data_IF_252774436052
#
_entry.id   IF_252774436052
#
_cell.length_a   1.000
_cell.length_b   1.000
_cell.length_c   1.000
_cell.angle_alpha   90.00
_cell.angle_beta   90.00
_cell.angle_gamma   90.00
#
_symmetry.space_group_name_H-M   'P 1'
#
loop_
_entity.id
_entity.type
_entity.pdbx_description
1 polymer ?
#
# COMPACT_ATOMS: atom_id res chain seq x y z
N UNK A 1 51.22 11.58 -41.12
CA UNK A 1 50.60 11.00 -40.04
C UNK A 1 49.54 10.30 -40.43
N UNK A 2 49.65 9.21 -40.90
CA UNK A 2 49.01 7.96 -41.20
C UNK A 2 47.96 7.51 -40.83
N UNK A 3 47.03 6.98 -41.72
CA UNK A 3 45.59 6.76 -41.17
C UNK A 3 45.67 5.65 -39.88
N UNK A 4 46.87 4.62 -40.25
CA UNK A 4 46.63 3.74 -38.87
C UNK A 4 47.03 4.73 -37.67
N UNK A 5 47.40 5.52 -37.77
CA UNK A 5 47.42 6.23 -36.23
C UNK A 5 45.95 6.66 -35.94
N UNK A 6 45.26 7.12 -36.54
CA UNK A 6 44.16 7.90 -36.33
C UNK A 6 43.23 7.10 -35.86
N UNK A 7 43.62 6.00 -36.92
CA UNK A 7 42.63 4.46 -36.56
C UNK A 7 42.62 4.20 -34.95
N UNK A 8 44.14 3.50 -34.57
CA UNK A 8 44.58 3.41 -33.33
C UNK A 8 43.69 4.40 -31.84
N UNK A 9 44.05 5.69 -32.24
CA UNK A 9 43.83 6.97 -31.46
C UNK A 9 42.13 6.68 -31.27
N UNK A 10 41.17 6.72 -32.25
CA UNK A 10 40.08 6.63 -32.19
C UNK A 10 39.45 5.30 -31.32
N UNK A 11 40.24 3.91 -32.12
CA UNK A 11 39.72 2.72 -31.46
C UNK A 11 40.20 2.85 -29.64
N UNK A 12 41.38 3.63 -28.94
CA UNK A 12 41.99 3.55 -27.65
C UNK A 12 40.80 4.83 -27.69
N UNK A 13 40.20 5.72 -27.94
CA UNK A 13 39.52 6.41 -27.42
C UNK A 13 37.91 5.92 -26.89
N UNK A 14 37.24 4.88 -28.01
CA UNK A 14 36.38 4.12 -27.45
C UNK A 14 36.47 3.37 -26.64
N UNK A 15 37.18 2.56 -26.61
CA UNK A 15 37.43 1.70 -25.44
C UNK A 15 37.26 2.28 -24.27
N UNK A 16 38.87 3.09 -23.88
CA UNK A 16 38.14 4.49 -22.87
C UNK A 16 36.72 4.50 -22.71
N UNK A 17 36.16 5.03 -23.28
CA UNK A 17 34.64 5.52 -23.29
C UNK A 17 33.59 4.32 -22.66
N UNK A 18 33.96 2.67 -23.41
CA UNK A 18 33.22 2.00 -22.82
C UNK A 18 33.28 1.06 -21.79
N UNK A 19 34.64 2.05 -21.33
CA UNK A 19 35.44 1.28 -20.00
C UNK A 19 34.62 2.42 -18.70
N UNK A 20 34.98 3.37 -19.26
CA UNK A 20 34.06 4.43 -18.14
C UNK A 20 32.26 4.55 -18.16
N UNK A 21 31.83 4.30 -19.50
CA UNK A 21 30.52 3.73 -19.03
C UNK A 21 30.12 3.09 -18.05
N UNK A 22 30.72 1.65 -18.01
CA UNK A 22 30.76 0.67 -17.64
C UNK A 22 31.41 0.65 -15.80
N UNK A 23 31.98 1.72 -15.77
CA UNK A 23 31.96 2.07 -14.04
C UNK A 23 31.44 3.09 -13.77
N UNK A 24 30.60 3.94 -14.53
CA UNK A 24 29.61 4.30 -14.26
C UNK A 24 28.01 4.11 -14.35
N UNK A 25 28.30 2.92 -14.83
CA UNK A 25 26.95 2.09 -14.65
C UNK A 25 26.67 0.94 -13.26
N UNK A 26 28.30 0.58 -12.94
CA UNK A 26 28.62 -0.06 -12.19
C UNK A 26 28.04 0.66 -10.75
N UNK A 27 28.82 1.76 -10.55
CA UNK A 27 28.38 3.10 -9.97
C UNK A 27 27.06 3.45 -9.31
N UNK A 28 26.30 3.74 -10.55
CA UNK A 28 24.56 4.16 -10.36
C UNK A 28 23.79 2.90 -9.74
N UNK A 29 24.90 1.19 -10.13
CA UNK A 29 23.77 0.31 -9.81
C UNK A 29 24.17 0.35 -7.95
N UNK A 30 24.97 0.39 -7.73
CA UNK A 30 25.68 0.79 -6.27
C UNK A 30 25.13 2.02 -5.55
N UNK A 31 24.46 2.44 -6.30
CA UNK A 31 24.13 4.34 -5.10
C UNK A 31 22.67 3.94 -5.61
N UNK A 32 21.69 2.61 -6.08
CA UNK A 32 20.42 2.37 -6.26
C UNK A 32 19.81 3.62 -6.33
N UNK A 33 20.50 4.40 -7.88
CA UNK A 33 19.93 5.21 -8.59
C UNK A 33 19.41 4.61 -9.70
N UNK A 34 19.43 3.23 -10.22
CA UNK A 34 18.68 2.93 -10.96
C UNK A 34 17.50 2.09 -10.62
N UNK A 35 16.80 2.30 -11.03
CA UNK A 35 15.05 1.59 -10.34
C UNK A 35 14.88 0.28 -11.05
N UNK A 36 14.89 -0.57 -9.86
CA UNK A 36 14.64 -2.09 -9.81
C UNK A 36 14.00 -2.97 -11.57
N UNK A 37 13.00 -1.52 -11.72
CA UNK A 37 12.46 -1.77 -13.17
C UNK A 37 13.61 -1.92 -14.39
N UNK A 38 14.58 -0.78 -14.55
CA UNK A 38 15.95 -0.49 -15.13
C UNK A 38 16.83 -1.70 -15.00
N UNK A 39 17.09 -2.11 -13.58
CA UNK A 39 18.06 -3.45 -13.53
C UNK A 39 17.67 -4.69 -14.02
N UNK A 40 16.17 -4.92 -13.98
CA UNK A 40 15.69 -6.20 -14.82
C UNK A 40 15.65 -5.84 -16.06
N UNK A 41 15.09 -4.43 -16.92
CA UNK A 41 15.46 -4.36 -18.16
C UNK A 41 16.84 -4.69 -18.56
N UNK A 42 17.42 -4.11 -18.03
CA UNK A 42 18.93 -4.29 -18.52
C UNK A 42 19.87 -5.87 -18.53
N UNK A 43 19.33 -6.26 -17.53
CA UNK A 43 19.25 -8.00 -17.02
C UNK A 43 18.97 -8.77 -18.34
N UNK A 44 17.28 -8.73 -18.63
CA UNK A 44 17.24 -9.37 -19.42
C UNK A 44 17.66 -9.03 -20.79
N UNK A 45 18.20 -7.32 -21.28
CA UNK A 45 18.90 -7.41 -22.61
C UNK A 45 20.37 -7.50 -22.70
N UNK A 46 21.20 -8.21 -21.72
CA UNK A 46 22.14 -8.39 -21.20
C UNK A 46 21.89 -10.39 -21.20
N UNK A 47 20.94 -10.67 -20.98
CA UNK A 47 20.82 -11.91 -21.28
C UNK A 47 20.24 -12.76 -22.50
N UNK A 48 19.77 -11.84 -23.36
CA UNK A 48 19.19 -11.70 -24.49
C UNK A 48 20.60 -11.48 -25.92
N UNK A 49 21.36 -10.45 -25.40
CA UNK A 49 22.62 -10.51 -25.77
C UNK A 49 23.67 -12.02 -25.78
N UNK A 50 23.55 -12.32 -24.64
CA UNK A 50 24.51 -13.54 -24.52
C UNK A 50 24.06 -14.56 -25.34
N UNK A 51 22.72 -14.60 -25.53
CA UNK A 51 21.77 -15.95 -25.88
C UNK A 51 22.31 -16.07 -27.51
N UNK A 52 22.20 -14.90 -27.79
CA UNK A 52 22.74 -14.71 -29.52
C UNK A 52 24.07 -13.94 -29.60
N UNK A 53 25.36 -14.37 -29.14
CA UNK A 53 26.19 -14.73 -29.22
C UNK A 53 27.12 -15.95 -30.25
N UNK A 54 27.79 -16.19 -30.89
CA UNK A 54 28.14 -17.64 -31.54
C UNK A 54 28.64 -18.64 -30.90
N UNK A 55 28.85 -18.05 -29.51
CA UNK A 55 29.78 -19.34 -28.37
C UNK A 55 28.92 -18.72 -27.12
N UNK A 56 27.74 -19.12 -27.01
CA UNK A 56 26.97 -18.60 -25.33
C UNK A 56 27.72 -19.34 -24.40
N UNK A 57 27.79 -18.67 -23.62
CA UNK A 57 28.20 -18.97 -21.93
C UNK A 57 27.07 -19.50 -21.27
N UNK A 58 26.83 -20.93 -21.44
CA UNK A 58 25.66 -21.40 -20.43
C UNK A 58 25.62 -21.11 -18.97
N UNK A 59 27.42 -20.75 -18.05
CA UNK A 59 27.56 -20.58 -17.07
C UNK A 59 26.71 -19.19 -16.83
N UNK A 60 26.99 -18.70 -17.69
CA UNK A 60 26.61 -16.89 -17.35
C UNK A 60 24.84 -16.99 -17.18
N UNK A 61 24.35 -17.45 -18.67
CA UNK A 61 23.12 -17.39 -18.92
C UNK A 61 22.29 -18.01 -17.70
N UNK A 62 22.69 -19.09 -16.84
CA UNK A 62 22.07 -19.35 -16.10
C UNK A 62 21.77 -18.78 -14.86
N UNK A 63 23.02 -17.85 -14.32
CA UNK A 63 23.44 -16.58 -13.24
C UNK A 63 22.54 -15.87 -13.45
N UNK A 64 22.44 -15.29 -15.13
CA UNK A 64 21.71 -14.18 -15.37
C UNK A 64 20.03 -14.83 -15.29
N UNK A 65 19.93 -15.67 -15.25
CA UNK A 65 18.52 -16.22 -15.54
C UNK A 65 17.87 -16.46 -14.32
N UNK A 66 18.72 -16.50 -12.98
CA UNK A 66 18.37 -17.07 -11.88
C UNK A 66 18.49 -15.57 -11.15
N UNK A 67 18.88 -14.30 -11.34
CA UNK A 67 19.28 -13.22 -10.86
C UNK A 67 17.67 -12.71 -10.93
N UNK A 68 16.82 -12.76 -12.18
CA UNK A 68 16.38 -12.56 -12.84
C UNK A 68 14.95 -12.80 -12.40
N UNK A 69 14.70 -13.92 -12.05
CA UNK A 69 13.74 -14.49 -11.33
C UNK A 69 13.81 -13.77 -9.73
N UNK A 70 14.25 -14.11 -9.01
CA UNK A 70 14.54 -13.36 -7.74
C UNK A 70 14.08 -12.08 -7.80
N UNK A 71 14.50 -11.13 -8.59
CA UNK A 71 14.64 -9.82 -8.74
C UNK A 71 12.85 -9.70 -9.29
N UNK A 72 12.63 -10.62 -10.10
CA UNK A 72 11.14 -10.59 -10.13
C UNK A 72 10.15 -10.86 -8.99
N UNK A 73 10.33 -11.85 -8.66
CA UNK A 73 9.67 -12.58 -7.11
C UNK A 73 9.74 -10.85 -6.03
N UNK A 74 11.09 -10.60 -5.87
CA UNK A 74 11.20 -9.34 -4.63
C UNK A 74 9.74 -8.43 -5.12
N UNK A 75 10.21 -7.95 -6.57
CA UNK A 75 9.29 -6.92 -7.12
C UNK A 75 7.74 -7.18 -6.98
N UNK A 76 7.24 -8.64 -7.26
CA UNK A 76 5.74 -9.14 -7.11
C UNK A 76 5.58 -8.85 -5.50
N UNK A 77 6.57 -9.52 -4.91
CA UNK A 77 6.21 -8.89 -3.54
C UNK A 77 6.30 -7.92 -2.67
N UNK A 78 6.73 -6.86 -3.27
CA UNK A 78 6.46 -5.39 -2.66
C UNK A 78 5.16 -4.95 -3.51
N UNK A 79 4.71 -5.06 -4.72
CA UNK A 79 3.79 -5.15 -5.14
C UNK A 79 2.17 -5.13 -4.50
N UNK A 80 2.58 -6.72 -4.00
CA UNK A 80 1.38 -7.05 -3.14
C UNK A 80 1.39 -6.93 -1.95
N UNK A 81 2.93 -5.87 -1.18
CA UNK A 81 2.40 -5.33 0.05
C UNK A 81 2.02 -3.84 -0.29
N UNK A 82 2.13 -3.31 -1.71
CA UNK A 82 1.52 -1.77 -1.87
C UNK A 82 0.07 -2.04 -2.10
N UNK A 83 -0.60 -3.60 -2.22
CA UNK A 83 -1.65 -3.81 -2.94
C UNK A 83 -2.68 -3.70 -1.35
N UNK A 84 -1.82 -4.20 -0.51
CA UNK A 84 -2.06 -4.80 0.85
C UNK A 84 -2.76 -3.22 1.49
N UNK A 85 -1.00 -2.39 1.63
CA UNK A 85 -1.39 -0.81 2.21
C UNK A 85 -2.70 -0.69 1.72
N UNK A 86 -2.92 -0.31 0.36
CA UNK A 86 -3.73 0.40 -0.65
C UNK A 86 -5.28 -0.30 -0.12
N UNK A 87 -5.47 -1.36 0.09
CA UNK A 87 -7.08 -2.40 0.78
C UNK A 87 -6.99 -1.72 2.12
N UNK A 88 -5.64 -2.02 3.10
CA UNK A 88 -5.94 -1.44 4.42
C UNK A 88 -6.17 -0.04 4.44
N UNK A 89 -5.63 1.13 3.63
CA UNK A 89 -6.66 2.47 3.80
C UNK A 89 -7.78 2.64 3.00
N UNK A 90 -8.40 1.78 2.07
CA UNK A 90 -9.65 1.92 1.66
C UNK A 90 -10.48 0.95 2.97
N UNK A 91 -9.96 0.29 3.48
CA UNK A 91 -11.07 -0.53 4.25
C UNK A 91 -11.69 -0.02 5.30
N UNK A 92 -10.11 0.54 6.41
CA UNK A 92 -10.20 0.57 7.35
C UNK A 92 -11.40 2.31 7.83
N UNK A 93 -11.18 3.45 7.23
CA UNK A 93 -12.31 4.30 6.92
C UNK A 93 -13.57 4.16 6.52
N UNK A 94 -13.99 2.98 6.15
CA UNK A 94 -15.11 2.79 5.59
C UNK A 94 -16.02 2.06 7.07
N UNK A 95 -15.10 0.98 7.83
CA UNK A 95 -15.57 0.01 8.50
C UNK A 95 -15.86 0.79 9.87
N UNK A 96 -14.89 1.57 10.17
CA UNK A 96 -15.48 2.62 11.43
C UNK A 96 -16.13 3.80 11.26
N UNK A 97 -16.59 3.80 10.01
CA UNK A 97 -17.82 4.72 10.02
C UNK A 97 -19.03 3.76 9.65
N UNK A 98 -18.91 2.76 8.96
CA UNK A 98 -20.34 2.04 9.51
C UNK A 98 -20.43 1.74 11.04
N UNK A 99 -19.82 1.25 11.57
CA UNK A 99 -19.47 0.91 12.75
C UNK A 99 -20.12 2.07 13.94
N UNK A 100 -19.36 3.02 13.63
CA UNK A 100 -20.04 4.09 14.39
C UNK A 100 -21.61 4.58 14.10
N UNK A 101 -21.90 4.77 12.98
CA UNK A 101 -23.16 5.12 12.00
C UNK A 101 -24.25 3.78 13.15
N UNK A 102 -24.27 2.70 13.03
CA UNK A 102 -24.48 1.60 13.09
C UNK A 102 -24.88 1.56 14.55
N UNK A 103 -23.95 1.84 15.07
CA UNK A 103 -23.74 2.32 17.03
C UNK A 103 -25.17 3.36 17.14
N UNK A 104 -24.77 4.45 16.67
CA UNK A 104 -25.62 5.57 16.69
C UNK A 104 -27.15 5.36 16.58
N UNK A 105 -27.18 4.70 15.51
CA UNK A 105 -28.68 4.27 14.38
C UNK A 105 -29.52 2.99 15.82
N UNK A 106 -28.33 2.15 16.51
CA UNK A 106 -29.17 1.48 17.37
C UNK A 106 -29.53 1.99 18.46
N UNK A 107 -28.60 3.07 19.17
CA UNK A 107 -28.77 3.99 20.58
C UNK A 107 -30.36 4.52 20.26
N UNK A 108 -30.04 5.27 19.11
CA UNK A 108 -31.43 6.00 18.85
C UNK A 108 -32.61 5.60 19.05
N UNK A 109 -32.69 3.86 18.58
CA UNK A 109 -33.63 3.24 18.03
C UNK A 109 -34.11 2.51 19.20
N UNK A 110 -33.47 2.35 20.48
CA UNK A 110 -33.28 2.05 21.67
C UNK A 110 -34.39 3.46 22.50
N UNK A 111 -33.84 4.67 22.37
CA UNK A 111 -34.46 6.07 23.05
C UNK A 111 -35.44 6.06 22.35
N UNK A 112 -35.86 6.37 21.05
CA UNK A 112 -37.53 6.42 20.14
C UNK A 112 -38.28 5.00 20.94
N UNK A 113 -38.07 3.61 20.85
CA UNK A 113 -38.80 2.86 21.25
C UNK A 113 -38.99 2.61 22.69
N UNK A 114 -38.34 3.11 23.62
CA UNK A 114 -38.44 3.34 25.10
C UNK A 114 -39.81 4.23 25.19
N UNK A 115 -39.98 5.13 24.58
CA UNK A 115 -40.96 6.45 25.12
C UNK A 115 -42.03 5.54 24.83
N UNK A 116 -42.77 5.00 24.30
CA UNK A 116 -43.79 4.54 23.87
C UNK A 116 -43.91 3.49 24.80
N UNK A 117 -42.74 2.44 25.05
CA UNK A 117 -42.88 1.58 25.78
C UNK A 117 -43.10 2.17 27.43
N UNK A 118 -42.39 3.00 27.71
CA UNK A 118 -42.37 4.18 28.88
C UNK A 118 -44.38 3.82 29.34
N UNK A 119 -44.69 5.06 28.54
CA UNK A 119 -45.76 4.81 28.46
C UNK A 119 -46.96 3.58 28.76
N UNK A 120 -46.93 3.05 27.44
CA UNK A 120 -47.89 1.79 27.73
C UNK A 120 -47.68 0.75 29.14
N UNK A 121 -46.24 1.08 29.95
CA UNK A 121 -46.17 0.66 31.11
C UNK A 121 -46.56 0.89 32.02
N UNK A 122 -47.42 2.17 32.51
CA UNK A 122 -47.88 2.90 33.21
C UNK A 122 -47.22 2.88 34.49
N UNK A 123 -47.60 2.44 35.21
CA UNK A 123 -46.51 2.21 37.13
C UNK A 123 -45.97 0.64 37.01
N UNK A 124 -46.19 -0.36 36.19
CA UNK A 124 -45.52 -1.43 36.35
C UNK A 124 -44.15 -1.51 36.57
N UNK A 125 -44.09 -2.81 37.42
CA UNK A 125 -43.06 -2.91 38.48
C UNK A 125 -41.95 -3.74 37.60
N UNK A 126 -42.52 -4.73 36.24
CA UNK A 126 -41.55 -5.50 35.75
C UNK A 126 -40.24 -4.82 35.50
N UNK A 127 -39.21 -5.97 35.61
CA UNK A 127 -37.67 -5.14 35.17
C UNK A 127 -37.81 -4.63 33.87
N UNK A 128 -38.28 -4.97 32.47
CA UNK A 128 -38.79 -4.52 31.43
C UNK A 128 -38.80 -2.92 31.25
N UNK A 129 -40.18 -2.42 32.00
CA UNK A 129 -41.04 -1.44 32.82
C UNK A 129 -40.08 -0.49 33.08
N UNK A 130 -39.11 -0.67 34.18
CA UNK A 130 -37.75 -0.58 34.86
C UNK A 130 -37.06 0.41 34.23
N UNK A 131 -36.46 -0.53 33.07
CA UNK A 131 -35.64 -0.08 32.34
C UNK A 131 -35.93 1.07 30.63
N UNK A 132 -37.01 1.04 30.75
CA UNK A 132 -37.49 1.90 29.70
C UNK A 132 -38.07 3.23 30.46
N UNK A 133 -38.07 3.06 31.66
CA UNK A 133 -38.66 4.16 32.61
C UNK A 133 -37.55 5.00 33.07
N UNK A 134 -36.52 4.71 32.87
CA UNK A 134 -34.97 4.71 33.39
C UNK A 134 -34.47 5.79 32.30
N UNK A 135 -34.37 4.84 30.90
CA UNK A 135 -33.65 5.35 29.62
C UNK A 135 -34.79 7.07 29.62
N UNK A 136 -35.73 7.01 29.46
CA UNK A 136 -36.68 8.28 29.39
C UNK A 136 -36.26 9.38 30.47
N UNK A 137 -36.52 8.95 31.25
CA UNK A 137 -35.85 9.73 32.42
C UNK A 137 -34.36 10.81 32.12
N UNK A 138 -33.58 9.96 32.24
CA UNK A 138 -32.27 10.64 31.65
C UNK A 138 -32.25 11.37 30.01
N UNK A 139 -33.22 11.40 29.30
CA UNK A 139 -33.07 11.61 28.17
C UNK A 139 -34.29 13.49 28.55
N UNK A 140 -35.25 13.24 29.44
CA UNK A 140 -36.10 14.32 29.91
C UNK A 140 -35.43 15.20 30.95
N UNK A 141 -34.61 14.83 31.42
CA UNK A 141 -33.83 15.54 32.57
C UNK A 141 -32.23 16.37 31.49
N UNK A 142 -32.07 15.22 30.47
CA UNK A 142 -31.12 16.02 29.89
C UNK A 142 -31.96 17.29 29.16
N UNK A 143 -33.06 17.37 28.66
CA UNK A 143 -33.73 18.30 27.74
C UNK A 143 -34.16 19.00 28.42
N UNK A 144 -34.49 18.79 29.68
CA UNK A 144 -35.05 20.08 30.81
C UNK A 144 -34.31 21.56 30.98
N UNK A 145 -35.02 22.52 30.18
CA UNK A 145 -34.90 23.84 30.15
C UNK A 145 -34.22 24.17 31.79
N UNK A 146 -32.92 25.02 31.46
CA UNK A 146 -32.86 25.90 33.20
C UNK A 146 -33.46 26.75 33.28
N UNK A 147 -34.07 26.07 35.00
CA UNK A 147 -35.49 27.24 35.57
C UNK A 147 -34.69 28.78 35.28
N UNK A 148 -35.18 29.15 34.49
CA UNK A 148 -34.91 30.73 34.29
C UNK A 148 -35.85 31.30 35.78
N UNK A 149 -34.72 31.40 36.96
CA UNK A 149 -35.58 32.24 37.70
C UNK A 149 -35.65 33.27 37.98
N UNK A 150 -36.53 34.25 38.38
CA UNK A 150 -36.51 35.63 38.28
C UNK A 150 -35.88 36.27 38.89
#
# INVERSE_FOLDING_TARGET
MGINEIFADALNKIDAMIVRHRDWNEESTALGLISDEEKLKMLKRDLYCEVRLSNPNQQKILNLTGAIQTLEEIKHDAELRKLEEAKLNLTMPAQINQILNGSLAFILLIVVSSYPVSFACGNALTQFCGYARSVTYFVNQFFREPDVTP
#
